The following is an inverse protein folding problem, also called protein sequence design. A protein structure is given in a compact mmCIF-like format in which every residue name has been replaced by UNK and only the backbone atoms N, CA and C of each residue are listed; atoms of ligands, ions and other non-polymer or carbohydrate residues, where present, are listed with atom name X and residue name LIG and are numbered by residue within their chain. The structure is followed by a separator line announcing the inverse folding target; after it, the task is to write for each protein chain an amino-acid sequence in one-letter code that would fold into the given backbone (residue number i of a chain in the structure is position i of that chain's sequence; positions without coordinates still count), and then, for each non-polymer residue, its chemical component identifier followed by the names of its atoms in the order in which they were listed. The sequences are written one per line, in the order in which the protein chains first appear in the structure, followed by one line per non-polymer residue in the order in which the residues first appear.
data_IF_839715908864
#
_entry.id   IF_839715908864
#
_cell.length_a   1.000
_cell.length_b   1.000
_cell.length_c   1.000
_cell.angle_alpha   90.00
_cell.angle_beta   90.00
_cell.angle_gamma   90.00
#
_symmetry.space_group_name_H-M   'P 1'
#
loop_
_entity.id
_entity.type
_entity.pdbx_description
1 polymer ?
#
# COMPACT_ATOMS: atom_id res chain seq x y z
N UNK A 1 38.08 -8.92 15.97
CA UNK A 1 36.76 -9.00 14.60
C UNK A 1 37.55 -9.62 13.25
N UNK A 2 36.90 -10.04 12.99
CA UNK A 2 37.05 -10.56 11.40
C UNK A 2 37.09 -9.64 10.50
N UNK A 3 37.93 -9.41 9.45
CA UNK A 3 38.17 -8.19 8.74
C UNK A 3 37.10 -7.94 7.87
N UNK A 4 36.40 -9.27 7.45
CA UNK A 4 35.20 -8.83 6.67
C UNK A 4 34.60 -10.18 7.20
N UNK A 5 33.06 -10.21 7.36
CA UNK A 5 32.18 -10.36 7.69
C UNK A 5 30.75 -10.16 7.46
N UNK A 6 29.63 -11.31 7.39
CA UNK A 6 28.01 -10.72 7.05
C UNK A 6 27.40 -11.23 8.30
N UNK A 7 27.00 -10.98 9.13
CA UNK A 7 25.72 -11.24 10.13
C UNK A 7 24.41 -11.00 9.81
N UNK A 8 23.81 -12.08 10.00
CA UNK A 8 21.89 -11.62 9.67
C UNK A 8 21.39 -11.35 10.80
N UNK A 9 20.40 -10.79 10.93
CA UNK A 9 19.76 -10.76 12.16
C UNK A 9 20.29 -10.07 13.51
N UNK A 10 21.66 -9.00 12.96
CA UNK A 10 22.69 -8.45 13.87
C UNK A 10 21.66 -8.15 14.95
N UNK A 11 21.88 -7.90 16.47
CA UNK A 11 21.36 -6.97 17.40
C UNK A 11 22.27 -6.15 17.89
N UNK A 12 21.24 -4.97 17.98
CA UNK A 12 22.62 -3.87 18.24
C UNK A 12 22.02 -3.10 19.44
N UNK A 13 22.49 -2.89 20.76
CA UNK A 13 22.03 -2.21 21.43
C UNK A 13 22.98 -1.11 22.35
N UNK A 14 22.43 0.55 22.12
CA UNK A 14 22.87 1.68 22.88
C UNK A 14 21.77 2.34 23.84
N UNK A 15 22.48 2.08 24.97
CA UNK A 15 21.37 2.43 25.77
C UNK A 15 20.11 1.98 25.58
N UNK A 16 18.90 2.60 25.51
CA UNK A 16 17.18 1.92 25.34
C UNK A 16 17.45 1.77 24.16
N UNK A 17 18.23 2.20 23.27
CA UNK A 17 17.67 1.88 21.71
C UNK A 17 18.41 0.67 21.49
N UNK A 18 17.25 -0.10 20.81
CA UNK A 18 17.70 -1.67 20.29
C UNK A 18 16.98 -2.24 18.93
N UNK A 19 18.11 -2.31 17.83
CA UNK A 19 17.78 -2.58 17.01
C UNK A 19 18.29 -4.11 16.60
N UNK A 20 17.38 -4.69 15.32
CA UNK A 20 17.97 -5.81 14.81
C UNK A 20 18.19 -5.57 13.29
N UNK A 21 19.63 -5.42 12.67
CA UNK A 21 19.51 -5.28 11.32
C UNK A 21 19.48 -6.73 10.37
N UNK A 22 18.59 -6.58 9.46
CA UNK A 22 18.22 -7.69 8.27
C UNK A 22 19.67 -8.50 8.61
N UNK A 23 20.73 -7.45 7.55
CA UNK A 23 21.53 -8.25 7.12
C UNK A 23 22.62 -6.65 7.08
N UNK A 24 24.09 -7.63 8.50
CA UNK A 24 24.98 -6.30 8.67
C UNK A 24 26.46 -7.01 7.71
N UNK A 25 26.92 -5.67 6.96
CA UNK A 25 28.16 -6.57 6.17
C UNK A 25 29.00 -5.22 6.32
N UNK A 26 30.18 -6.42 7.16
CA UNK A 26 31.35 -5.64 7.14
C UNK A 26 32.84 -5.98 6.18
N UNK A 27 33.04 -4.81 5.66
CA UNK A 27 34.54 -5.30 5.12
C UNK A 27 35.22 -4.08 4.89
N UNK A 28 36.63 -4.48 5.70
CA UNK A 28 37.37 -3.77 6.01
C UNK A 28 36.86 -2.36 7.27
N UNK A 29 36.83 -1.18 6.94
CA UNK A 29 36.61 -0.85 8.25
C UNK A 29 35.12 0.12 7.46
N UNK A 30 34.44 -0.31 6.75
CA UNK A 30 33.05 -0.06 6.41
C UNK A 30 32.12 -1.27 6.81
N UNK A 31 30.73 -0.31 7.37
CA UNK A 31 29.67 -1.16 8.33
C UNK A 31 28.34 -0.84 7.25
N UNK A 32 28.10 -1.87 6.11
CA UNK A 32 27.05 -1.67 5.74
C UNK A 32 25.79 -2.61 6.74
N UNK A 33 24.95 -1.36 6.60
CA UNK A 33 23.69 -1.86 7.46
C UNK A 33 22.18 -2.03 6.28
N UNK A 34 21.86 -3.44 5.81
CA UNK A 34 20.84 -3.74 5.17
C UNK A 34 19.61 -3.71 5.27
N UNK A 35 18.64 -2.77 5.32
CA UNK A 35 16.89 -3.72 5.72
C UNK A 35 16.35 -4.06 4.67
N UNK A 36 15.76 -5.05 4.20
CA UNK A 36 14.99 -5.67 3.72
C UNK A 36 13.43 -5.68 3.25
N UNK A 37 12.75 -5.17 2.48
CA UNK A 37 11.65 -4.76 2.78
C UNK A 37 10.61 -5.53 1.65
N UNK A 38 9.87 -5.92 1.96
CA UNK A 38 8.65 -6.53 1.04
C UNK A 38 7.80 -5.51 -0.08
N UNK A 39 8.68 -4.97 -0.54
CA UNK A 39 8.36 -3.92 -1.49
C UNK A 39 9.20 -4.14 -2.78
N UNK A 40 8.66 -3.02 -3.92
CA UNK A 40 9.32 -2.96 -5.31
C UNK A 40 10.09 -2.05 -5.16
N UNK A 41 11.30 -1.89 -5.83
CA UNK A 41 12.27 -0.62 -6.51
C UNK A 41 12.57 -0.86 -8.02
N UNK A 42 13.02 0.25 -8.30
CA UNK A 42 13.38 0.14 -9.78
C UNK A 42 14.99 0.79 -10.08
N UNK A 43 15.61 0.00 -10.21
CA UNK A 43 17.37 -0.32 -9.96
C UNK A 43 17.58 0.62 -9.02
N UNK A 44 18.79 0.97 -8.72
CA UNK A 44 19.48 1.33 -7.79
C UNK A 44 19.34 2.78 -7.12
N UNK A 45 19.46 3.77 -8.44
CA UNK A 45 19.10 5.07 -8.14
C UNK A 45 18.23 5.14 -6.74
N UNK A 46 18.96 5.79 -5.82
CA UNK A 46 18.51 6.23 -4.72
C UNK A 46 16.92 7.93 -4.96
N UNK A 47 17.36 8.34 -6.20
CA UNK A 47 16.26 9.58 -6.50
C UNK A 47 14.90 9.32 -6.78
N UNK A 48 14.57 7.71 -6.56
CA UNK A 48 12.76 7.18 -6.48
C UNK A 48 13.06 6.92 -5.59
N UNK A 49 13.12 7.93 -4.04
CA UNK A 49 12.67 8.15 -3.07
C UNK A 49 12.12 9.37 -2.82
N UNK A 50 12.88 10.11 -3.76
CA UNK A 50 12.17 11.72 -4.02
C UNK A 50 10.76 11.69 -4.87
N UNK A 51 9.60 12.21 -4.21
CA UNK A 51 8.59 12.87 -4.78
C UNK A 51 8.75 14.43 -6.11
N UNK A 52 8.21 14.52 -6.75
CA UNK A 52 7.99 15.38 -7.59
C UNK A 52 8.06 16.76 -6.96
N UNK A 53 7.39 16.99 -5.60
CA UNK A 53 6.98 17.82 -5.10
C UNK A 53 7.76 17.83 -4.06
N UNK A 54 8.84 17.77 -3.53
CA UNK A 54 9.80 17.31 -2.68
C UNK A 54 9.45 16.21 -1.93
N UNK A 55 8.90 15.83 -1.69
CA UNK A 55 8.20 14.58 -0.72
C UNK A 55 8.68 13.74 -0.65
N UNK A 56 9.47 12.66 0.79
CA UNK A 56 10.32 11.21 0.73
C UNK A 56 8.59 9.92 0.32
N UNK A 57 9.36 9.70 -0.69
CA UNK A 57 8.30 8.26 -1.03
C UNK A 57 8.81 7.38 0.22
N UNK A 58 7.99 6.32 0.38
CA UNK A 58 8.12 5.07 1.25
C UNK A 58 8.72 5.83 2.84
N UNK A 59 8.23 6.86 2.75
CA UNK A 59 8.91 7.59 4.19
C UNK A 59 9.16 6.56 5.20
N UNK A 60 7.86 5.82 5.43
CA UNK A 60 8.33 5.11 6.40
C UNK A 60 9.42 3.67 7.00
N UNK A 61 10.10 3.40 5.72
CA UNK A 61 10.89 2.53 5.10
C UNK A 61 11.87 3.00 5.86
N UNK A 62 12.59 4.35 4.89
CA UNK A 62 13.32 5.44 4.93
C UNK A 62 13.77 5.54 6.70
N UNK A 63 12.33 6.25 7.50
CA UNK A 63 12.78 6.31 9.07
C UNK A 63 12.78 4.86 9.67
N UNK A 64 12.27 4.20 9.08
CA UNK A 64 13.16 2.58 10.20
C UNK A 64 14.67 2.65 9.60
N UNK A 65 15.17 2.71 8.53
CA UNK A 65 16.54 2.42 8.06
C UNK A 65 17.30 3.98 9.20
N UNK A 66 16.64 4.99 9.28
CA UNK A 66 17.36 6.15 9.80
C UNK A 66 17.69 5.75 11.23
N UNK A 67 16.55 5.45 12.19
CA UNK A 67 16.60 4.73 13.49
C UNK A 67 17.51 4.27 13.37
N UNK A 68 17.68 2.53 12.95
CA UNK A 68 18.72 2.01 12.78
C UNK A 68 20.63 2.47 12.50
N UNK A 69 20.28 3.33 11.36
CA UNK A 69 21.59 4.24 11.01
C UNK A 69 22.15 5.12 12.16
N UNK A 70 20.80 6.08 12.93
CA UNK A 70 21.75 6.68 14.16
C UNK A 70 22.50 5.56 15.09
N UNK A 71 21.33 4.59 15.51
CA UNK A 71 22.02 3.87 16.39
C UNK A 71 23.13 2.77 16.21
N UNK A 72 23.61 2.64 14.90
CA UNK A 72 25.31 2.38 14.44
C UNK A 72 25.79 3.36 14.48
N UNK A 73 25.27 4.50 14.14
CA UNK A 73 26.21 5.38 14.14
C UNK A 73 27.36 5.67 15.82
N UNK A 74 25.92 5.27 16.51
CA UNK A 74 26.33 5.68 17.90
C UNK A 74 27.33 4.01 18.72
N UNK A 75 27.14 3.24 18.01
CA UNK A 75 27.51 2.14 18.16
C UNK A 75 29.40 1.67 17.32
N UNK A 76 29.45 2.10 15.97
CA UNK A 76 30.37 1.87 15.47
C UNK A 76 31.18 2.97 15.72
N UNK A 77 31.68 3.86 15.99
CA UNK A 77 32.13 5.34 16.20
C UNK A 77 33.46 5.42 14.99
N UNK A 78 34.43 4.29 15.01
CA UNK A 78 35.30 4.16 14.20
C UNK A 78 35.32 3.67 12.90
N UNK A 79 34.26 3.49 12.34
CA UNK A 79 33.76 2.83 11.43
C UNK A 79 32.89 3.47 10.67
N UNK A 80 33.22 3.89 9.10
CA UNK A 80 32.11 4.18 8.06
C UNK A 80 30.90 3.35 8.00
N UNK A 81 29.88 3.98 8.35
CA UNK A 81 28.54 2.86 8.46
C UNK A 81 27.60 3.83 6.78
N UNK A 82 27.51 2.58 6.37
CA UNK A 82 26.25 3.06 5.18
C UNK A 82 24.95 2.27 5.34
N UNK A 83 23.89 2.99 4.89
CA UNK A 83 22.31 2.83 4.76
C UNK A 83 22.07 2.25 3.68
N UNK A 84 21.59 0.85 3.61
CA UNK A 84 21.02 0.28 2.42
C UNK A 84 19.31 0.09 3.14
N UNK A 85 18.49 0.17 1.64
CA UNK A 85 17.08 -0.73 1.70
C UNK A 85 17.44 -1.74 0.22
N UNK A 86 17.03 -2.79 0.83
CA UNK A 86 16.85 -4.15 -0.18
C UNK A 86 15.23 -4.34 -0.48
N UNK A 87 15.10 -4.20 -1.65
CA UNK A 87 13.43 -4.60 -2.20
C UNK A 87 13.81 -5.24 -3.64
N UNK A 88 12.46 -5.68 -4.18
CA UNK A 88 12.44 -6.76 -5.27
C UNK A 88 12.64 -5.35 -6.34
N UNK A 89 13.23 -5.84 -7.63
CA UNK A 89 13.61 -5.03 -8.34
C UNK A 89 12.99 -5.20 -9.97
N UNK A 90 11.56 -4.17 -9.96
CA UNK A 90 10.87 -4.41 -11.30
C UNK A 90 11.43 -4.08 -12.41
N UNK A 91 12.85 -4.27 -12.75
CA UNK A 91 13.25 -3.91 -13.45
C UNK A 91 14.50 -5.02 -13.89
N UNK A 92 14.31 -6.12 -13.23
CA UNK A 92 15.39 -7.28 -13.47
C UNK A 92 14.24 -8.67 -13.44
N UNK A 93 14.15 -9.45 -15.00
CA UNK A 93 13.76 -10.54 -15.17
C UNK A 93 14.14 -11.29 -14.25
N UNK A 94 13.34 -12.65 -13.65
CA UNK A 94 13.93 -13.92 -13.48
C UNK A 94 14.43 -14.75 -14.51
N UNK A 95 15.40 -15.16 -14.67
CA UNK A 95 16.35 -15.85 -15.22
C UNK A 95 16.14 -17.24 -15.31
N UNK A 96 14.78 -17.64 -14.54
CA UNK A 96 14.71 -19.56 -14.19
C UNK A 96 12.79 -19.52 -14.00
N UNK A 97 12.57 -20.19 -14.33
CA UNK A 97 11.00 -20.73 -14.27
C UNK A 97 11.15 -21.07 -12.83
N UNK A 98 9.88 -21.16 -11.86
CA UNK A 98 9.24 -21.56 -10.77
C UNK A 98 10.09 -21.14 -9.73
N UNK A 99 11.01 -20.41 -9.72
CA UNK A 99 11.61 -19.83 -8.80
C UNK A 99 10.72 -20.02 -7.25
N UNK A 100 9.81 -19.66 -7.10
CA UNK A 100 8.56 -19.70 -5.96
C UNK A 100 8.81 -21.06 -5.13
N UNK A 101 9.09 -22.30 -6.04
CA UNK A 101 9.30 -23.20 -5.68
C UNK A 101 10.03 -23.88 -4.99
N UNK A 102 11.29 -23.26 -5.21
CA UNK A 102 12.29 -22.76 -4.07
C UNK A 102 12.15 -22.77 -2.78
N UNK A 103 11.54 -21.69 -2.66
CA UNK A 103 11.24 -21.60 -0.95
C UNK A 103 9.94 -22.02 -0.38
N UNK A 104 9.29 -22.55 0.94
CA UNK A 104 8.45 -22.91 1.14
C UNK A 104 8.55 -22.55 2.84
N UNK A 105 6.91 -22.05 3.15
CA UNK A 105 6.94 -21.22 4.47
C UNK A 105 6.26 -22.52 5.35
N UNK A 106 7.31 -22.73 6.62
CA UNK A 106 7.42 -23.45 7.18
C UNK A 106 6.77 -23.08 8.64
N UNK A 107 5.76 -23.26 9.54
CA UNK A 107 5.85 -22.83 10.64
C UNK A 107 6.67 -23.55 11.97
N UNK A 108 7.66 -23.02 12.30
CA UNK A 108 8.54 -23.20 13.56
C UNK A 108 7.95 -22.63 14.97
N UNK A 109 7.46 -23.44 15.58
CA UNK A 109 6.77 -23.15 16.77
C UNK A 109 5.96 -22.15 16.99
N UNK A 110 5.94 -20.83 17.18
CA UNK A 110 4.97 -19.69 16.62
C UNK A 110 5.41 -18.96 15.44
N UNK A 111 5.95 -19.30 14.80
CA UNK A 111 6.40 -18.27 13.58
C UNK A 111 6.73 -18.98 12.67
N UNK A 112 6.01 -18.42 11.38
CA UNK A 112 6.53 -18.62 9.88
C UNK A 112 7.78 -18.55 9.79
N UNK A 113 8.37 -19.48 8.88
CA UNK A 113 9.88 -19.05 8.83
C UNK A 113 9.76 -19.96 6.75
N UNK A 114 10.56 -18.62 6.17
CA UNK A 114 10.97 -19.39 4.52
C UNK A 114 11.81 -20.21 5.10
N UNK A 115 11.77 -21.27 4.28
CA UNK A 115 12.93 -22.32 4.30
C UNK A 115 13.55 -22.75 2.54
N UNK A 116 14.41 -22.54 2.47
CA UNK A 116 15.18 -23.09 0.79
C UNK A 116 14.36 -24.23 1.10
N UNK A 117 14.22 -25.03 -0.37
CA UNK A 117 14.13 -26.65 -0.23
C UNK A 117 15.32 -27.65 -0.43
N UNK A 118 15.52 -28.57 0.03
CA UNK A 118 16.86 -28.94 0.24
C UNK A 118 17.41 -29.36 -1.03
N UNK A 119 18.48 -29.61 -1.32
CA UNK A 119 18.95 -29.71 -3.29
C UNK A 119 18.76 -28.36 -3.99
N UNK A 120 18.42 -27.82 -3.30
CA UNK A 120 18.64 -26.62 -4.01
C UNK A 120 20.01 -25.63 -4.42
N UNK A 121 20.13 -25.63 -5.93
CA UNK A 121 21.36 -25.15 -5.96
C UNK A 121 21.18 -23.36 -6.53
N UNK A 122 22.94 -22.84 -6.52
CA UNK A 122 22.70 -21.44 -7.38
C UNK A 122 21.86 -21.43 -8.49
N UNK A 123 22.36 -22.38 -9.30
CA UNK A 123 21.46 -22.09 -10.67
C UNK A 123 20.13 -22.30 -10.99
N UNK A 124 19.62 -23.28 -9.61
CA UNK A 124 18.18 -23.45 -9.63
C UNK A 124 17.29 -21.84 -8.88
N UNK A 125 18.60 -21.13 -7.89
CA UNK A 125 17.80 -19.67 -8.06
C UNK A 125 17.86 -18.85 -8.93
N UNK A 126 18.81 -18.77 -9.98
CA UNK A 126 19.40 -17.58 -11.07
C UNK A 126 19.82 -16.28 -10.65
N UNK A 127 19.38 -15.41 -11.35
CA UNK A 127 20.00 -14.28 -11.28
C UNK A 127 19.29 -13.67 -10.27
N UNK A 128 20.01 -12.69 -9.15
CA UNK A 128 19.17 -12.30 -8.19
C UNK A 128 18.29 -11.18 -8.26
N UNK A 129 17.01 -11.52 -8.33
CA UNK A 129 16.12 -10.28 -8.73
C UNK A 129 15.92 -9.24 -7.10
N UNK A 130 16.96 -9.30 -5.92
CA UNK A 130 16.93 -7.88 -5.09
C UNK A 130 17.83 -7.29 -5.55
N UNK A 131 17.62 -5.46 -5.56
CA UNK A 131 18.44 -4.86 -5.62
C UNK A 131 18.53 -3.78 -4.00
N UNK A 132 20.17 -3.81 -3.97
CA UNK A 132 20.34 -2.78 -2.38
C UNK A 132 20.38 -1.45 -2.58
N UNK A 133 19.87 -0.47 -2.31
CA UNK A 133 19.82 0.96 -2.89
C UNK A 133 20.48 1.64 -1.74
N UNK A 134 21.69 1.94 -1.63
CA UNK A 134 22.13 3.08 -0.96
C UNK A 134 21.41 4.10 -0.37
N UNK A 135 21.05 4.71 0.30
CA UNK A 135 20.10 5.94 0.85
C UNK A 135 20.71 6.94 1.44
N UNK A 136 21.65 6.74 1.69
CA UNK A 136 22.68 7.78 2.43
C UNK A 136 22.24 9.31 1.95
N UNK A 137 22.01 9.66 1.11
CA UNK A 137 22.08 10.93 0.52
C UNK A 137 20.40 11.58 0.76
N UNK A 138 19.28 10.58 0.82
CA UNK A 138 18.08 10.47 1.10
C UNK A 138 17.57 10.66 2.81
N UNK A 139 18.46 9.51 3.17
CA UNK A 139 18.16 10.13 5.04
C UNK A 139 19.01 11.29 5.12
N UNK A 140 19.74 11.65 4.15
CA UNK A 140 20.43 13.43 5.11
C UNK A 140 19.34 14.32 4.91
N UNK A 141 18.32 14.31 3.77
CA UNK A 141 17.37 15.09 3.58
C UNK A 141 16.50 14.77 4.85
N UNK A 142 16.02 13.80 5.51
CA UNK A 142 15.07 13.25 6.52
C UNK A 142 15.76 13.23 7.43
N UNK A 143 16.76 13.28 8.01
CA UNK A 143 17.58 14.11 9.01
C UNK A 143 17.34 15.42 9.41
N UNK A 144 17.40 16.06 8.35
CA UNK A 144 17.26 17.63 8.11
C UNK A 144 16.23 17.74 9.28
N UNK A 145 16.15 18.99 10.10
CA UNK A 145 15.25 18.82 11.41
C UNK A 145 14.81 19.60 10.36
N UNK A 146 14.59 20.43 9.51
CA UNK A 146 13.84 21.74 9.18
C UNK A 146 12.87 21.60 7.45
N UNK A 147 13.34 20.07 7.04
CA UNK A 147 12.84 19.34 6.45
C UNK A 147 11.49 18.40 7.29
N UNK A 148 12.48 17.99 8.19
CA UNK A 148 11.44 16.73 8.90
C UNK A 148 10.37 17.34 9.86
N UNK A 149 10.42 18.49 10.06
CA UNK A 149 9.31 19.32 10.73
C UNK A 149 7.81 19.96 10.06
N UNK A 150 8.92 20.40 8.87
CA UNK A 150 7.73 20.98 7.51
C UNK A 150 6.69 19.96 7.30
N UNK A 151 7.64 18.02 7.17
CA UNK A 151 6.84 17.13 6.90
C UNK A 151 6.24 16.32 7.75
N UNK A 152 6.44 16.24 8.65
CA UNK A 152 6.44 15.45 10.11
C UNK A 152 4.66 15.81 10.61
N UNK A 153 4.10 14.42 10.83
CA UNK A 153 2.82 14.39 11.63
C UNK A 153 2.86 14.53 13.13
N UNK A 154 4.16 14.84 13.56
CA UNK A 154 4.58 14.61 14.63
C UNK A 154 4.66 16.46 15.51
N UNK A 155 3.36 17.07 15.75
CA UNK A 155 3.94 18.32 15.81
C UNK A 155 5.26 19.37 15.85
N UNK A 156 5.84 19.18 14.73
CA UNK A 156 6.94 19.77 14.19
C UNK A 156 7.94 19.21 14.88
N UNK A 157 8.13 18.51 15.50
CA UNK A 157 9.18 17.51 15.63
C UNK A 157 10.29 17.24 14.62
N UNK A 158 11.83 17.30 14.91
CA UNK A 158 12.58 16.58 14.46
C UNK A 158 12.68 15.29 14.31
N UNK A 159 13.00 14.65 13.02
CA UNK A 159 13.02 13.27 13.38
C UNK A 159 14.42 12.89 14.95
N UNK A 160 14.69 13.34 15.30
CA UNK A 160 16.08 12.92 17.00
C UNK A 160 14.97 13.37 17.64
N UNK A 161 14.43 14.41 17.53
CA UNK A 161 13.69 14.97 18.65
C UNK A 161 12.39 14.19 18.80
N UNK A 162 11.83 13.25 17.89
CA UNK A 162 11.00 12.21 18.45
C UNK A 162 11.62 11.19 18.64
N UNK A 163 12.90 10.20 18.34
CA UNK A 163 13.16 9.59 19.42
C UNK A 163 13.38 10.29 20.70
N UNK A 164 13.98 11.22 20.99
CA UNK A 164 14.22 11.72 22.23
C UNK A 164 13.07 11.68 23.04
N UNK A 165 12.08 12.39 22.50
CA UNK A 165 10.54 12.13 23.21
C UNK A 165 10.10 10.71 23.50
N UNK A 166 10.28 9.34 22.49
CA UNK A 166 9.96 8.08 23.24
C UNK A 166 10.73 7.75 24.12
N UNK A 167 12.08 8.09 24.40
CA UNK A 167 12.56 7.54 25.30
C UNK A 167 12.37 8.76 26.04
N UNK A 168 11.95 10.01 26.46
CA UNK A 168 11.15 10.19 27.75
C UNK A 168 9.77 9.67 28.13
N UNK A 169 8.97 9.21 26.97
CA UNK A 169 7.81 8.76 27.43
C UNK A 169 7.95 7.52 27.92
N UNK A 170 9.24 6.31 27.10
CA UNK A 170 9.38 4.91 28.14
C UNK A 170 9.83 5.10 29.36
N UNK A 171 10.64 6.54 29.88
CA UNK A 171 11.11 6.26 30.71
C UNK A 171 9.72 6.82 31.80
N UNK A 172 9.22 7.76 31.32
CA UNK A 172 7.91 8.42 32.03
C UNK A 172 6.99 6.80 32.60
N UNK A 173 6.89 6.02 31.74
CA UNK A 173 5.99 4.99 31.92
C UNK A 173 6.22 3.81 33.11
N UNK A 174 8.06 4.02 32.50
CA UNK A 174 8.60 2.81 33.34
C UNK A 174 8.75 3.60 35.16
N UNK A 175 8.37 4.95 35.32
CA UNK A 175 8.35 6.05 36.58
C UNK A 175 6.55 5.85 37.01
N UNK A 176 5.63 5.24 36.34
CA UNK A 176 4.55 5.21 36.56
C UNK A 176 3.72 6.46 35.89
N UNK A 177 4.32 7.27 35.77
CA UNK A 177 3.70 8.71 34.90
C UNK A 177 2.43 8.61 34.28
N UNK A 178 1.47 9.43 34.17
CA UNK A 178 0.49 9.17 33.46
C UNK A 178 0.59 9.37 31.55
N UNK A 179 0.06 8.75 30.77
CA UNK A 179 0.51 8.58 29.73
C UNK A 179 0.50 10.05 28.82
N UNK A 180 0.67 10.45 27.75
CA UNK A 180 1.17 11.54 26.93
C UNK A 180 -0.78 11.35 26.53
N UNK A 181 -0.96 12.42 26.14
CA UNK A 181 -3.01 12.22 25.45
C UNK A 181 -2.62 13.40 24.58
N UNK A 182 -2.95 13.46 23.50
CA UNK A 182 -3.00 14.52 22.35
C UNK A 182 -4.25 15.13 22.12
N UNK A 183 -4.58 16.27 21.72
CA UNK A 183 -5.68 16.75 21.27
C UNK A 183 -6.14 15.62 19.76
N UNK A 184 -7.56 15.86 18.99
CA UNK A 184 -7.97 15.24 17.84
C UNK A 184 -7.07 15.23 17.13
N UNK A 185 -6.33 14.23 16.54
CA UNK A 185 -5.72 14.48 14.62
C UNK A 185 -6.13 13.08 13.58
N UNK A 186 -5.92 13.73 12.46
CA UNK A 186 -6.89 12.61 11.33
C UNK A 186 -6.69 10.96 11.76
N UNK A 187 -5.24 10.86 12.60
CA UNK A 187 -5.17 9.18 12.79
C UNK A 187 -6.15 8.82 13.77
N UNK A 188 -6.95 9.98 14.59
CA UNK A 188 -7.75 9.07 15.73
C UNK A 188 -8.92 8.52 15.36
N UNK A 189 -9.31 8.80 13.65
CA UNK A 189 -10.34 8.02 12.92
C UNK A 189 -9.71 6.41 13.39
N UNK A 190 -8.50 5.98 13.07
CA UNK A 190 -8.46 4.67 12.89
C UNK A 190 -7.47 4.77 14.25
N UNK A 191 -7.52 4.60 15.53
CA UNK A 191 -6.86 4.27 16.50
C UNK A 191 -6.35 3.24 16.40
N UNK A 192 -5.24 2.60 17.21
CA UNK A 192 -5.20 1.49 17.37
C UNK A 192 -5.77 0.87 18.66
N UNK A 193 -6.13 1.94 19.36
CA UNK A 193 -6.04 2.03 21.13
C UNK A 193 -7.79 1.69 20.96
N UNK A 194 -8.62 2.26 19.21
CA UNK A 194 -10.06 1.94 20.06
C UNK A 194 -10.98 0.81 20.18
N UNK A 195 -11.89 0.53 21.18
CA UNK A 195 -12.17 -0.43 21.04
C UNK A 195 -14.25 -0.49 21.50
N UNK A 196 -14.61 -1.06 21.80
CA UNK A 196 -16.36 -1.08 21.69
C UNK A 196 -16.49 -0.57 23.44
N UNK A 197 -15.28 -1.09 23.88
CA UNK A 197 -15.29 -0.63 25.91
C UNK A 197 -14.89 0.60 26.45
N UNK A 198 -15.69 1.69 26.62
CA UNK A 198 -15.31 2.97 27.10
C UNK A 198 -14.22 3.10 27.89
N UNK A 199 -14.49 2.13 28.81
CA UNK A 199 -13.63 1.89 30.08
C UNK A 199 -11.87 1.37 30.02
N UNK A 200 -11.65 0.17 28.73
CA UNK A 200 -10.93 -0.30 28.39
C UNK A 200 -10.39 0.18 26.78
N UNK A 201 -10.85 1.26 26.34
CA UNK A 201 -10.53 1.98 25.06
C UNK A 201 -9.36 3.18 25.29
N UNK A 202 -7.91 2.91 24.73
CA UNK A 202 -7.26 4.45 25.24
C UNK A 202 -7.74 5.72 24.09
N UNK A 203 -8.19 5.21 23.38
CA UNK A 203 -9.15 6.50 22.46
C UNK A 203 -10.23 7.38 23.23
N UNK A 204 -10.79 6.52 23.72
CA UNK A 204 -12.06 7.22 24.84
C UNK A 204 -11.13 7.97 25.86
N UNK A 205 -10.48 7.20 26.51
CA UNK A 205 -9.96 7.92 27.80
C UNK A 205 -8.77 9.10 27.08
N UNK A 206 -8.36 9.22 25.86
CA UNK A 206 -7.64 10.27 25.38
C UNK A 206 -8.58 11.16 25.58
N UNK A 207 -9.86 11.24 24.60
CA UNK A 207 -10.77 12.41 24.68
C UNK A 207 -11.20 13.00 25.82
N UNK A 208 -11.61 11.90 27.00
CA UNK A 208 -12.36 12.40 27.92
C UNK A 208 -11.34 13.25 28.82
N UNK A 209 -10.25 12.72 28.95
CA UNK A 209 -9.53 13.02 30.18
C UNK A 209 -8.81 14.53 29.30
N UNK A 210 -8.19 14.57 28.13
CA UNK A 210 -7.28 15.63 27.45
C UNK A 210 -8.96 16.13 26.82
N UNK A 211 -9.73 16.74 26.42
CA UNK A 211 -10.68 17.01 25.34
C UNK A 211 -12.02 17.52 26.08
N UNK A 212 -12.09 16.63 27.30
CA UNK A 212 -13.55 16.45 28.50
C UNK A 212 -14.63 15.74 27.27
N UNK A 213 -14.43 15.09 26.40
CA UNK A 213 -15.68 14.55 25.64
C UNK A 213 -16.78 13.65 26.83
N UNK A 214 -18.05 14.12 26.67
CA UNK A 214 -18.68 13.07 27.04
C UNK A 214 -19.04 11.80 26.27
N UNK A 215 -20.49 10.96 26.75
CA UNK A 215 -20.61 9.87 26.08
C UNK A 215 -21.21 10.15 24.86
N UNK A 216 -22.51 11.44 24.89
CA UNK A 216 -23.14 11.96 23.45
C UNK A 216 -22.11 12.38 22.36
N UNK A 217 -20.46 12.72 22.57
CA UNK A 217 -19.48 12.96 22.00
C UNK A 217 -18.85 12.12 20.94
N UNK A 218 -18.74 10.78 21.71
CA UNK A 218 -18.38 9.65 20.96
C UNK A 218 -19.53 9.24 20.03
N UNK A 219 -20.92 9.34 20.21
CA UNK A 219 -21.73 9.13 18.77
C UNK A 219 -22.11 9.96 17.71
N UNK A 220 -21.43 11.27 18.12
CA UNK A 220 -21.53 12.53 17.09
C UNK A 220 -20.95 12.13 15.97
N UNK A 221 -21.22 12.13 14.54
CA UNK A 221 -20.76 12.57 13.60
C UNK A 221 -19.42 13.10 13.76
N UNK A 222 -18.11 12.95 13.28
CA UNK A 222 -16.80 13.22 13.30
C UNK A 222 -16.61 14.26 11.93
N UNK A 223 -15.86 15.40 12.25
CA UNK A 223 -15.16 16.02 10.66
C UNK A 223 -14.69 14.89 9.81
N UNK A 224 -13.92 13.51 10.28
CA UNK A 224 -13.00 13.20 10.13
C UNK A 224 -13.71 12.01 9.16
N UNK A 225 -15.27 11.99 9.06
CA UNK A 225 -16.32 11.60 8.52
C UNK A 225 -16.58 12.16 7.09
N UNK A 226 -16.30 13.25 7.07
CA UNK A 226 -16.46 13.99 6.04
C UNK A 226 -16.04 13.55 4.64
N UNK A 227 -16.68 12.71 3.89
CA UNK A 227 -15.76 11.98 2.59
C UNK A 227 -15.09 13.03 2.06
N UNK A 228 -13.46 12.20 1.65
CA UNK A 228 -12.47 12.66 1.02
C UNK A 228 -12.37 14.29 0.90
N UNK A 229 -12.37 14.97 2.86
CA UNK A 229 -12.55 15.88 2.93
C UNK A 229 -10.55 17.09 2.83
N UNK A 230 -10.49 17.67 2.06
CA UNK A 230 -9.13 18.53 2.08
C UNK A 230 -9.23 19.41 3.16
N UNK A 231 -9.94 19.62 3.44
CA UNK A 231 -9.86 20.66 4.94
C UNK A 231 -10.11 20.07 6.43
N UNK A 232 -10.34 18.95 6.01
CA UNK A 232 -9.99 17.89 7.30
C UNK A 232 -8.28 18.52 8.41
N UNK A 233 -7.46 19.04 8.06
CA UNK A 233 -6.39 19.17 9.00
C UNK A 233 -6.59 20.52 9.61
N UNK A 234 -7.68 21.67 8.78
CA UNK A 234 -7.56 22.99 8.94
C UNK A 234 -8.79 22.54 10.11
N UNK A 235 -9.91 22.07 10.15
CA UNK A 235 -10.97 21.70 11.05
C UNK A 235 -10.30 21.46 12.20
N UNK A 236 -9.16 20.22 12.40
CA UNK A 236 -8.47 19.62 13.44
C UNK A 236 -8.03 20.64 14.18
N UNK A 237 -7.11 21.56 13.91
CA UNK A 237 -6.05 22.83 14.29
C UNK A 237 -7.12 24.04 14.79
N UNK A 238 -8.60 23.79 14.18
CA UNK A 238 -9.28 24.80 14.49
C UNK A 238 -10.11 24.40 15.59
N UNK A 239 -9.87 23.23 16.14
CA UNK A 239 -10.75 22.64 17.36
C UNK A 239 -12.43 22.42 16.99
N UNK A 240 -12.48 22.20 15.42
CA UNK A 240 -13.94 22.12 14.76
C UNK A 240 -13.73 20.20 15.02
N UNK A 241 -14.29 19.67 15.61
CA UNK A 241 -14.11 18.40 15.65
C UNK A 241 -15.42 17.17 15.46
N UNK A 242 -16.66 17.93 15.63
CA UNK A 242 -17.69 17.36 15.48
C UNK A 242 -18.22 17.94 13.73
N UNK A 243 -19.05 17.43 12.81
CA UNK A 243 -19.50 17.50 11.73
C UNK A 243 -21.07 18.24 11.54
N UNK A 244 -21.75 18.87 12.90
CA UNK A 244 -22.44 20.16 13.29
C UNK A 244 -21.77 21.07 13.52
N UNK A 245 -20.42 21.22 13.60
CA UNK A 245 -19.83 22.63 13.89
C UNK A 245 -18.98 23.42 12.44
N UNK A 246 -19.37 22.38 11.09
CA UNK A 246 -19.44 23.11 10.13
C UNK A 246 -20.07 22.70 8.85
N UNK A 247 -20.26 23.75 7.93
CA UNK A 247 -21.27 23.92 7.28
C UNK A 247 -21.10 24.00 5.66
N UNK A 248 -21.47 24.20 5.03
CA UNK A 248 -21.11 24.51 3.23
C UNK A 248 -19.88 25.48 2.88
N UNK A 249 -20.14 26.56 3.51
CA UNK A 249 -19.12 27.24 3.48
C UNK A 249 -17.83 27.35 3.68
N UNK A 250 -17.52 26.18 5.01
CA UNK A 250 -16.12 25.87 5.57
C UNK A 250 -15.05 25.10 4.38
N UNK A 251 -16.55 24.33 3.26
CA UNK A 251 -15.58 23.33 2.07
C UNK A 251 -15.36 23.97 1.10
N UNK A 252 -14.20 23.31 0.24
CA UNK A 252 -13.41 23.03 -1.04
C UNK A 252 -15.14 23.31 -1.70
N UNK A 253 -15.24 24.72 -2.44
CA UNK A 253 -15.55 24.47 -3.48
C UNK A 253 -15.51 24.28 -4.95
N UNK A 254 -15.35 22.62 -4.96
CA UNK A 254 -14.77 22.21 -6.18
C UNK A 254 -15.78 21.00 -7.05
N UNK A 255 -16.78 21.04 -7.57
CA UNK A 255 -17.60 20.29 -8.73
C UNK A 255 -18.32 19.02 -7.56
N UNK A 256 -18.71 17.87 -8.07
CA UNK A 256 -19.32 16.87 -7.57
C UNK A 256 -18.54 16.80 -5.67
N UNK A 257 -17.47 17.04 -5.63
CA UNK A 257 -16.93 16.44 -4.14
C UNK A 257 -17.66 17.27 -3.33
N UNK A 258 -17.59 18.92 -3.77
CA UNK A 258 -18.34 20.06 -2.80
C UNK A 258 -19.71 19.37 -3.02
N UNK A 259 -20.26 19.31 -3.59
CA UNK A 259 -21.90 18.64 -3.58
C UNK A 259 -22.12 17.53 -2.77
N UNK A 260 -21.39 16.42 -2.92
CA UNK A 260 -21.25 15.36 -1.91
C UNK A 260 -21.39 15.78 -0.05
N UNK A 261 -20.18 16.70 -0.34
CA UNK A 261 -19.91 16.49 1.40
C UNK A 261 -20.88 18.03 1.50
N UNK A 262 -21.73 18.73 0.96
CA UNK A 262 -22.71 19.63 1.44
C UNK A 262 -23.66 18.59 1.91
N UNK A 263 -24.08 17.67 0.67
CA UNK A 263 -25.14 17.31 1.40
C UNK A 263 -25.33 16.13 2.30
N UNK A 264 -23.70 15.13 2.64
CA UNK A 264 -23.39 14.58 3.41
C UNK A 264 -23.41 15.52 5.04
N UNK A 265 -23.10 17.02 5.27
CA UNK A 265 -23.05 17.53 6.07
C UNK A 265 -24.37 18.08 6.22
N UNK A 266 -25.09 18.17 5.35
CA UNK A 266 -26.61 18.59 5.94
C UNK A 266 -27.91 17.21 6.23
N UNK A 267 -27.21 16.20 6.00
CA UNK A 267 -28.51 15.18 6.46
C UNK A 267 -27.58 14.82 7.32
N UNK A 268 -26.69 14.86 7.48
CA UNK A 268 -26.04 14.85 9.33
C UNK A 268 -26.97 15.49 10.65
N UNK A 269 -26.66 16.83 9.94
CA UNK A 269 -27.36 18.02 10.87
C UNK A 269 -28.86 17.80 11.01
N UNK A 270 -29.42 17.45 10.21
CA UNK A 270 -30.60 17.11 10.50
C UNK A 270 -31.31 15.72 10.69
N UNK A 271 -30.16 14.92 10.59
CA UNK A 271 -30.63 13.61 11.58
C UNK A 271 -31.48 12.65 10.34
N UNK A 272 -31.15 12.91 9.13
CA UNK A 272 -31.62 11.58 8.07
C UNK A 272 -31.00 10.91 7.95
N UNK A 273 -32.17 9.33 8.38
CA UNK A 273 -32.13 8.01 7.98
C UNK A 273 -32.19 7.48 7.03
N UNK A 274 -32.59 8.41 5.95
CA UNK A 274 -32.79 7.78 4.53
C UNK A 274 -32.01 8.33 3.65
N UNK A 275 -31.32 7.20 2.97
CA UNK A 275 -30.56 7.31 1.79
C UNK A 275 -31.23 8.47 0.95
N UNK A 276 -29.71 8.75 0.56
CA UNK A 276 -30.07 10.28 -0.61
C UNK A 276 -29.64 9.19 -1.80
N UNK A 277 -30.94 9.39 -2.87
CA UNK A 277 -30.59 9.09 -4.47
C UNK A 277 -30.84 9.81 -5.07
N UNK A 278 -29.86 10.11 -6.25
CA UNK A 278 -30.51 10.77 -7.52
C UNK A 278 -31.15 10.05 -8.42
N UNK A 279 -32.93 9.97 -7.94
CA UNK A 279 -33.60 9.25 -9.21
C UNK A 279 -33.10 8.95 -10.61
N UNK A 280 -33.28 10.47 -10.57
CA UNK A 280 -33.38 11.30 -12.49
C UNK A 280 -32.30 10.67 -12.92
N UNK A 281 -31.22 11.05 -12.15
CA UNK A 281 -29.40 10.56 -12.53
C UNK A 281 -29.36 9.58 -12.80
N UNK A 282 -29.58 8.42 -11.66
CA UNK A 282 -29.45 7.21 -12.20
C UNK A 282 -30.64 6.41 -13.07
N UNK A 283 -31.57 7.09 -13.30
CA UNK A 283 -32.33 6.77 -14.65
C UNK A 283 -31.73 7.20 -16.37
N UNK A 284 -31.74 8.07 -15.87
CA UNK A 284 -30.51 8.55 -17.60
C UNK A 284 -29.50 7.60 -17.73
N UNK A 285 -28.66 7.46 -17.08
CA UNK A 285 -27.34 6.77 -16.42
C UNK A 285 -27.90 5.21 -17.41
N UNK A 286 -28.63 4.42 -16.72
CA UNK A 286 -29.53 2.83 -16.98
C UNK A 286 -29.79 3.02 -18.15
N UNK A 287 -30.78 4.15 -18.88
CA UNK A 287 -31.81 4.20 -20.20
C UNK A 287 -29.97 4.45 -20.76
N UNK A 288 -28.94 4.90 -21.39
CA UNK A 288 -27.99 4.65 -21.92
C UNK A 288 -27.50 3.78 -21.69
N UNK A 289 -27.37 2.22 -21.26
CA UNK A 289 -27.04 1.33 -21.23
C UNK A 289 -27.52 0.25 -22.66
N UNK A 290 -26.39 -0.12 -23.24
CA UNK A 290 -26.53 -1.54 -23.99
C UNK A 290 -26.82 -2.29 -23.59
N UNK A 291 -27.92 -3.48 -23.67
CA UNK A 291 -28.24 -4.92 -23.10
C UNK A 291 -28.21 -5.89 -24.08
N UNK A 292 -27.81 -6.96 -23.62
CA UNK A 292 -27.72 -7.41 -21.87
C UNK A 292 -26.30 -6.47 -21.43
N UNK A 293 -26.49 -6.46 -20.51
CA UNK A 293 -24.96 -6.08 -19.47
C UNK A 293 -24.17 -7.33 -19.30
N UNK A 294 -22.94 -7.06 -19.62
CA UNK A 294 -21.89 -8.04 -19.33
C UNK A 294 -21.19 -7.54 -17.94
N UNK A 295 -21.52 -8.40 -16.89
CA UNK A 295 -20.53 -8.25 -16.10
C UNK A 295 -19.22 -8.95 -15.91
N UNK A 296 -17.97 -8.13 -15.48
CA UNK A 296 -16.84 -9.13 -15.70
C UNK A 296 -16.15 -8.94 -14.49
N UNK A 297 -15.82 -9.82 -14.00
CA UNK A 297 -14.57 -10.13 -12.87
C UNK A 297 -13.71 -10.55 -13.11
N UNK A 298 -12.14 -10.12 -12.23
CA UNK A 298 -11.13 -11.31 -12.48
C UNK A 298 -10.25 -11.22 -11.16
N UNK A 299 -9.71 -12.42 -11.38
CA UNK A 299 -8.61 -13.17 -10.63
C UNK A 299 -7.13 -12.99 -11.50
N UNK A 300 -6.14 -12.34 -10.07
CA UNK A 300 -5.13 -11.84 -10.50
C UNK A 300 -4.41 -12.26 -9.35
N UNK A 301 -3.06 -12.30 -9.92
CA UNK A 301 -2.10 -12.08 -8.95
C UNK A 301 -0.70 -11.13 -9.39
N UNK A 302 0.03 -10.96 -8.21
CA UNK A 302 1.16 -9.90 -8.66
C UNK A 302 2.66 -10.30 -7.85
N UNK A 303 3.02 -11.64 -7.62
CA UNK A 303 3.63 -12.06 -6.50
C UNK A 303 5.20 -11.34 -7.13
N UNK A 304 5.88 -11.24 -5.81
CA UNK A 304 7.06 -10.61 -5.39
C UNK A 304 8.09 -11.75 -6.01
N UNK A 305 8.24 -12.83 -6.35
CA UNK A 305 8.66 -14.04 -6.80
C UNK A 305 8.50 -14.24 -7.98
N UNK A 306 8.77 -13.70 -9.20
CA UNK A 306 8.18 -14.44 -10.63
C UNK A 306 7.90 -15.96 -10.84
N UNK A 307 6.79 -16.06 -11.10
CA UNK A 307 6.40 -17.50 -11.42
C UNK A 307 6.98 -18.20 -12.56
N UNK A 308 7.34 -17.10 -13.64
CA UNK A 308 8.03 -17.47 -15.25
C UNK A 308 9.32 -16.85 -15.28
N UNK A 309 10.62 -17.60 -15.95
CA UNK A 309 11.18 -17.13 -16.97
C UNK A 309 10.76 -16.25 -17.60
N UNK A 310 11.76 -14.48 -17.67
CA UNK A 310 11.15 -13.65 -18.35
C UNK A 310 10.46 -12.42 -17.55
N UNK A 311 9.93 -12.87 -16.49
CA UNK A 311 8.99 -12.16 -15.52
C UNK A 311 9.60 -11.37 -14.68
N UNK A 312 9.14 -10.39 -14.41
CA UNK A 312 9.59 -9.49 -13.18
C UNK A 312 8.88 -9.34 -11.91
N UNK A 313 10.01 -9.25 -10.75
CA UNK A 313 9.05 -8.96 -9.48
C UNK A 313 7.59 -8.01 -9.86
N UNK A 314 6.46 -8.21 -8.94
CA UNK A 314 5.38 -7.61 -9.15
C UNK A 314 4.36 -7.49 -10.49
N UNK A 315 4.63 -8.21 -11.30
CA UNK A 315 4.47 -8.36 -12.67
C UNK A 315 3.21 -9.20 -12.65
N UNK A 316 1.70 -8.56 -12.76
CA UNK A 316 0.62 -8.87 -13.34
C UNK A 316 0.78 -9.84 -14.22
N UNK A 317 -0.13 -11.46 -13.42
CA UNK A 317 -0.61 -12.32 -14.66
C UNK A 317 -2.44 -12.43 -14.18
N UNK A 318 -3.24 -12.46 -14.86
CA UNK A 318 -4.43 -12.29 -14.70
C UNK A 318 -4.29 -13.98 -15.02
N UNK A 319 -5.38 -14.88 -13.82
CA UNK A 319 -5.34 -16.38 -14.21
C UNK A 319 -6.97 -16.96 -14.08
N UNK A 320 -8.19 -16.07 -14.01
CA UNK A 320 -8.97 -16.55 -13.78
C UNK A 320 -9.97 -14.81 -14.29
N UNK A 321 -11.27 -15.43 -14.85
CA UNK A 321 -12.48 -14.53 -14.75
C UNK A 321 -13.60 -15.50 -14.82
N UNK A 322 -14.39 -14.13 -14.88
CA UNK A 322 -16.22 -14.56 -14.66
C UNK A 322 -17.02 -13.71 -15.78
N UNK A 323 -18.27 -14.77 -16.39
CA UNK A 323 -19.03 -13.19 -16.77
C UNK A 323 -20.20 -13.65 -16.85
N UNK A 324 -21.06 -12.68 -16.50
CA UNK A 324 -22.34 -12.46 -15.82
C UNK A 324 -23.04 -11.84 -17.36
N UNK A 325 -24.29 -12.64 -17.59
CA UNK A 325 -25.34 -11.54 -17.89
C UNK A 325 -26.26 -11.24 -17.53
N UNK A 326 -26.86 -10.15 -17.45
CA UNK A 326 -27.57 -9.23 -16.96
C UNK A 326 -28.86 -9.00 -17.87
N UNK A 327 -30.06 -9.18 -17.66
CA UNK A 327 -30.78 -8.92 -19.23
C UNK A 327 -31.99 -7.85 -18.81
N UNK A 328 -32.35 -6.95 -19.45
CA UNK A 328 -33.40 -5.97 -18.84
C UNK A 328 -34.52 -6.31 -18.10
N UNK A 329 -34.89 -7.47 -18.38
CA UNK A 329 -36.23 -8.02 -17.44
C UNK A 329 -35.54 -8.66 -16.26
N UNK A 330 -34.37 -8.42 -15.39
CA UNK A 330 -34.11 -8.52 -14.18
C UNK A 330 -33.33 -9.84 -14.05
N UNK A 331 -32.97 -10.95 -15.50
CA UNK A 331 -32.85 -12.50 -15.27
C UNK A 331 -31.53 -11.88 -15.00
N UNK A 332 -30.55 -13.11 -14.77
CA UNK A 332 -29.11 -13.06 -14.79
C UNK A 332 -28.79 -14.62 -14.89
N UNK A 333 -27.77 -14.32 -15.86
CA UNK A 333 -27.14 -15.76 -16.37
C UNK A 333 -25.63 -15.99 -16.59
N UNK A 334 -25.16 -16.75 -15.87
CA UNK A 334 -23.59 -17.29 -16.25
C UNK A 334 -23.41 -17.35 -17.12
N UNK A 335 -22.70 -16.88 -17.92
CA UNK A 335 -22.34 -16.84 -19.16
C UNK A 335 -20.88 -17.58 -19.75
N UNK A 336 -19.87 -17.65 -18.88
CA UNK A 336 -18.86 -18.17 -19.16
C UNK A 336 -18.14 -18.03 -17.98
N UNK A 337 -17.00 -18.72 -18.03
CA UNK A 337 -15.34 -18.43 -16.75
C UNK A 337 -14.05 -18.82 -17.47
N UNK A 338 -12.89 -18.38 -16.93
CA UNK A 338 -12.20 -19.35 -17.38
C UNK A 338 -10.68 -19.43 -16.29
N UNK A 339 -10.54 -20.41 -16.27
CA UNK A 339 -9.42 -20.75 -15.02
C UNK A 339 -8.19 -21.21 -15.47
N UNK A 340 -6.88 -20.54 -15.61
CA UNK A 340 -5.21 -21.02 -15.90
C UNK A 340 -4.92 -21.88 -14.99
N UNK A 341 -5.18 -23.37 -15.18
CA UNK A 341 -4.85 -24.88 -14.33
C UNK A 341 -3.80 -25.40 -14.98
N UNK A 342 -3.00 -25.03 -16.14
CA UNK A 342 -1.88 -25.70 -16.70
C UNK A 342 -0.70 -25.26 -15.98
N UNK A 343 0.07 -26.38 -15.15
CA UNK A 343 1.01 -26.43 -14.62
C UNK A 343 2.33 -25.70 -15.28
N UNK A 344 2.89 -24.68 -14.83
CA UNK A 344 4.31 -24.44 -15.75
C UNK A 344 4.02 -23.41 -16.79
N UNK A 345 2.98 -23.44 -17.12
CA UNK A 345 2.35 -22.39 -18.22
C UNK A 345 1.88 -20.88 -17.74
N UNK A 346 2.23 -20.26 -18.85
CA UNK A 346 1.61 -19.20 -18.59
C UNK A 346 -0.13 -18.77 -18.98
N UNK A 347 -0.92 -18.33 -18.57
CA UNK A 347 -2.30 -18.19 -18.62
C UNK A 347 -2.73 -16.96 -19.50
N UNK A 348 -2.11 -16.17 -19.49
CA UNK A 348 -2.44 -14.77 -19.69
C UNK A 348 -2.82 -14.54 -21.20
N UNK A 349 -2.26 -15.48 -22.16
CA UNK A 349 -3.08 -15.34 -23.65
C UNK A 349 -4.06 -16.06 -23.77
N UNK A 350 -3.77 -17.29 -22.94
CA UNK A 350 -5.35 -17.98 -22.82
C UNK A 350 -6.55 -17.38 -22.44
N UNK A 351 -6.46 -16.46 -21.19
CA UNK A 351 -7.18 -15.57 -20.41
C UNK A 351 -7.27 -14.69 -21.78
N UNK A 352 -7.22 -13.93 -22.21
CA UNK A 352 -7.32 -13.03 -23.39
C UNK A 352 -7.81 -13.29 -24.36
N UNK A 353 -7.57 -14.53 -25.10
CA UNK A 353 -8.56 -15.18 -26.30
C UNK A 353 -9.89 -15.59 -25.24
N UNK A 354 -9.68 -15.91 -24.64
CA UNK A 354 -10.96 -16.87 -23.72
C UNK A 354 -12.37 -15.71 -23.30
N UNK A 355 -12.16 -14.09 -23.16
CA UNK A 355 -12.40 -12.91 -22.58
C UNK A 355 -12.80 -12.55 -24.15
N UNK A 356 -12.06 -12.31 -25.09
CA UNK A 356 -12.59 -11.96 -26.59
C UNK A 356 -13.71 -12.96 -26.82
N UNK A 357 -13.17 -14.44 -26.84
CA UNK A 357 -14.48 -15.29 -27.29
C UNK A 357 -15.95 -14.74 -27.02
N UNK A 358 -15.57 -14.53 -25.50
CA UNK A 358 -16.75 -14.42 -24.36
C UNK A 358 -17.42 -13.55 -24.93
N UNK A 359 -16.79 -12.13 -24.68
CA UNK A 359 -17.42 -10.83 -24.92
C UNK A 359 -17.57 -10.40 -26.14
N UNK A 360 -17.28 -11.26 -27.31
CA UNK A 360 -17.39 -10.77 -28.84
C UNK A 360 -18.69 -11.61 -29.23
N UNK A 361 -19.65 -11.94 -28.11
CA UNK A 361 -20.62 -12.32 -28.89
C UNK A 361 -22.16 -11.95 -29.14
N UNK A 362 -21.89 -10.28 -28.19
CA UNK A 362 -22.84 -9.76 -28.35
C UNK A 362 -22.67 -8.35 -27.65
N UNK A 363 -23.03 -7.33 -28.38
CA UNK A 363 -22.75 -5.79 -28.32
C UNK A 363 -23.30 -4.72 -26.73
N UNK A 364 -23.60 -5.53 -26.17
CA UNK A 364 -23.65 -4.68 -24.76
C UNK A 364 -23.05 -4.34 -23.80
N UNK A 365 -23.31 -3.67 -22.87
CA UNK A 365 -22.13 -2.32 -21.69
C UNK A 365 -21.53 -3.47 -21.13
N UNK A 366 -20.73 -3.00 -21.41
CA UNK A 366 -19.70 -3.84 -19.87
C UNK A 366 -19.06 -3.30 -19.04
N UNK A 367 -19.51 -3.93 -17.77
CA UNK A 367 -19.20 -3.47 -16.28
C UNK A 367 -18.03 -4.84 -15.44
N UNK A 368 -17.10 -3.63 -15.23
CA UNK A 368 -16.33 -3.99 -14.05
C UNK A 368 -16.56 -3.56 -12.31
N UNK A 369 -16.38 -3.87 -11.29
CA UNK A 369 -16.26 -3.49 -9.86
C UNK A 369 -15.47 -2.57 -9.46
N UNK A 370 -14.24 -2.60 -10.02
CA UNK A 370 -13.43 -1.60 -9.40
C UNK A 370 -12.64 -0.93 -11.06
N UNK A 371 -11.88 -0.15 -10.54
CA UNK A 371 -10.01 0.00 -11.55
C UNK A 371 -9.12 -0.91 -11.68
N UNK A 372 -9.39 -2.33 -11.10
CA UNK A 372 -8.83 -3.46 -10.99
C UNK A 372 -8.87 -4.27 -12.45
N UNK A 373 -9.71 -4.16 -12.72
CA UNK A 373 -10.16 -4.88 -14.37
C UNK A 373 -9.22 -3.90 -15.17
N UNK A 374 -9.46 -2.31 -15.18
CA UNK A 374 -8.69 -1.59 -16.27
C UNK A 374 -7.38 -1.89 -16.53
N UNK A 375 -6.61 -2.01 -14.44
CA UNK A 375 -5.54 -2.25 -14.65
C UNK A 375 -4.89 -3.24 -15.36
N UNK A 376 -5.26 -4.71 -15.40
CA UNK A 376 -5.25 -5.87 -15.74
C UNK A 376 -5.80 -5.91 -17.60
N UNK A 377 -6.31 -4.97 -18.06
CA UNK A 377 -6.67 -5.06 -19.71
C UNK A 377 -5.71 -4.13 -20.14
N UNK A 378 -4.87 -2.76 -19.45
CA UNK A 378 -3.89 -2.31 -19.92
C UNK A 378 -2.51 -3.15 -20.06
N UNK A 379 -2.45 -4.07 -19.04
CA UNK A 379 -1.31 -4.69 -18.78
C UNK A 379 -1.10 -5.38 -19.75
N UNK A 380 -2.09 -6.19 -20.01
CA UNK A 380 -2.47 -7.37 -21.18
C UNK A 380 -2.40 -6.98 -22.87
N UNK A 381 -2.93 -5.82 -22.91
CA UNK A 381 -2.87 -4.70 -24.34
C UNK A 381 -0.58 -4.55 -24.20
N UNK A 382 -0.64 -4.04 -23.05
CA UNK A 382 1.46 -4.29 -23.12
C UNK A 382 2.15 -5.71 -23.62
N UNK A 383 1.29 -6.93 -23.23
CA UNK A 383 1.81 -8.03 -23.02
C UNK A 383 1.53 -8.51 -24.74
N UNK A 384 0.32 -8.31 -24.83
CA UNK A 384 0.35 -8.73 -26.69
C UNK A 384 1.24 -7.96 -27.71
N UNK A 385 1.39 -6.39 -26.93
CA UNK A 385 2.10 -5.67 -28.08
C UNK A 385 4.01 -6.31 -27.94
N UNK A 386 4.32 -6.63 -26.59
CA UNK A 386 5.58 -7.03 -27.05
C UNK A 386 5.88 -8.50 -26.91
N UNK A 387 5.15 -9.46 -26.31
CA UNK A 387 4.94 -11.09 -26.19
C UNK A 387 4.17 -11.24 -27.60
N UNK A 388 3.68 -11.18 -27.91
CA UNK A 388 2.16 -11.64 -28.62
C UNK A 388 2.72 -13.50 -28.73
N UNK A 389 2.38 -14.45 -29.03
CA UNK A 389 2.50 -15.57 -29.45
C UNK A 389 1.60 -16.12 -31.02
N UNK A 390 0.77 -15.29 -31.27
CA UNK A 390 -0.15 -14.77 -32.49
C UNK A 390 0.47 -14.28 -33.16
N UNK A 391 -0.58 -14.87 -34.65
CA UNK A 391 0.05 -13.93 -35.78
C UNK A 391 -0.33 -12.24 -35.93
N UNK A 392 0.04 -11.81 -36.49
CA UNK A 392 0.06 -10.05 -36.35
C UNK A 392 -1.33 -9.49 -36.40
N UNK A 393 -2.14 -10.25 -37.29
CA UNK A 393 -3.77 -9.68 -37.37
C UNK A 393 -4.41 -10.10 -36.52
N UNK A 394 -4.06 -11.27 -35.63
CA UNK A 394 -5.00 -11.88 -34.48
C UNK A 394 -4.45 -10.66 -33.18
N UNK A 395 -3.39 -10.36 -33.33
CA UNK A 395 -2.90 -9.96 -32.25
C UNK A 395 -2.97 -8.38 -31.92
N UNK A 396 -3.82 -7.71 -32.89
CA UNK A 396 -4.05 -6.23 -33.54
C UNK A 396 -5.94 -6.38 -33.67
N UNK A 397 -6.36 -7.13 -33.77
CA UNK A 397 -7.53 -7.75 -33.43
C UNK A 397 -7.82 -7.87 -31.79
N UNK A 398 -6.91 -8.44 -30.76
CA UNK A 398 -6.71 -8.72 -29.53
C UNK A 398 -6.67 -7.45 -28.98
N UNK A 399 -5.35 -6.31 -29.23
CA UNK A 399 -5.65 -5.51 -28.96
C UNK A 399 -6.45 -4.35 -29.03
N UNK A 400 -6.91 -3.99 -30.29
CA UNK A 400 -8.45 -3.86 -30.41
C UNK A 400 -9.39 -3.74 -29.54
N UNK A 401 -9.88 -4.82 -29.52
CA UNK A 401 -10.62 -5.46 -28.25
C UNK A 401 -10.69 -5.14 -26.79
N UNK A 402 -9.66 -5.60 -26.67
CA UNK A 402 -9.18 -4.91 -25.25
C UNK A 402 -9.33 -3.32 -25.14
N UNK A 403 -8.74 -2.52 -25.79
CA UNK A 403 -9.10 -1.11 -25.95
C UNK A 403 -10.31 -0.75 -25.99
N UNK A 404 -11.42 -1.40 -26.81
CA UNK A 404 -12.92 -1.09 -26.74
C UNK A 404 -13.75 -1.41 -25.52
N UNK A 405 -13.27 -2.18 -24.30
CA UNK A 405 -13.39 -2.03 -22.77
C UNK A 405 -13.10 -0.74 -21.98
#
# INVERSE_FOLDING_TARGET
LQENVIIYEAAIRVGHKFIRVDVLEKIGNTIKIIEVKSASCSGSDESQFMGSTGALKKRKYLEDIAFQYLVCLDFFKEYKVLPYLMMADKTIESSVNDLYQKFVIKKVGDRDKCIVVDGTTSEDLGEQILTAIKVKETLEFLLNDDYYREHSDFEGRSFKGIIDWFEELLLGYEKNKSPHLSDPFKKCRDCEYKSDSIDNSGFHQCMIKKNNWGKSDFVRPKVWDVWNSPKLKDFLNEGRWFMDEIDSSDLKQDGARFERQTLQIENTNNKSKEAWVDIEGLKSEIDDFDWPLNLIDFETTAPVIPFFKGYKPYQGLPFQFSHHLLYKDGRVEHKSEFLGMGQGTNPSFQFIEKLYESLSENDGSVFMYSHHENTYLKYMIELLLNESPFEKEYTDTLVKFLQSL
#
